data_IF_390414148291
#
_entry.id   IF_390414148291
#
_cell.length_a   1.000
_cell.length_b   1.000
_cell.length_c   1.000
_cell.angle_alpha   90.00
_cell.angle_beta   90.00
_cell.angle_gamma   90.00
#
_symmetry.space_group_name_H-M   'P 1'
#
loop_
_entity.id
_entity.type
_entity.pdbx_description
1 polymer ?
#
# COMPACT_ATOMS: atom_id res chain seq x y z
N UNK A 1 -22.59 -24.91 -6.01
CA UNK A 1 -21.50 -24.66 -6.73
C UNK A 1 -21.00 -23.61 -6.14
N UNK A 2 -20.22 -24.20 -5.21
CA UNK A 2 -19.47 -23.14 -4.38
C UNK A 2 -17.37 -22.63 -4.65
N UNK A 3 -18.15 -21.56 -5.42
CA UNK A 3 -16.02 -21.42 -5.57
C UNK A 3 -16.01 -19.61 -4.53
N UNK A 4 -15.34 -19.95 -4.11
CA UNK A 4 -14.36 -19.31 -3.29
C UNK A 4 -14.29 -17.71 -3.67
N UNK A 5 -14.70 -16.85 -3.02
CA UNK A 5 -14.61 -15.36 -2.81
C UNK A 5 -13.71 -15.18 -1.66
N UNK A 6 -12.95 -16.23 -1.17
CA UNK A 6 -12.51 -15.84 0.26
C UNK A 6 -11.02 -15.32 -0.06
N UNK A 7 -10.97 -14.06 -0.84
CA UNK A 7 -9.70 -13.04 -1.03
C UNK A 7 -9.22 -12.98 0.52
N UNK A 8 -8.67 -13.78 1.68
CA UNK A 8 -7.87 -13.52 2.77
C UNK A 8 -6.63 -13.74 1.94
N UNK A 9 -6.12 -12.54 1.55
CA UNK A 9 -4.81 -12.87 1.26
C UNK A 9 -4.01 -12.25 2.63
N UNK A 10 -2.98 -13.78 2.58
CA UNK A 10 -2.29 -13.64 4.11
C UNK A 10 -0.86 -12.63 3.47
N UNK A 11 -1.54 -11.38 3.88
CA UNK A 11 -0.43 -10.09 3.82
C UNK A 11 0.28 -9.99 5.47
N UNK A 12 -0.98 -10.86 6.72
CA UNK A 12 -1.14 -10.62 7.94
C UNK A 12 1.13 -11.08 8.12
N UNK A 13 1.72 -12.08 7.33
CA UNK A 13 2.88 -12.60 7.75
C UNK A 13 4.07 -12.18 7.07
N UNK A 14 4.02 -10.77 6.75
CA UNK A 14 5.06 -9.86 6.49
C UNK A 14 5.44 -9.01 7.61
N UNK A 15 5.67 -8.77 8.59
CA UNK A 15 6.35 -8.12 9.50
C UNK A 15 7.29 -6.76 9.22
N UNK A 16 7.70 -7.33 7.57
CA UNK A 16 8.69 -6.48 6.97
C UNK A 16 7.72 -5.12 5.96
N UNK A 17 6.86 -5.57 6.22
CA UNK A 17 6.04 -5.04 4.80
C UNK A 17 4.55 -3.91 5.23
N UNK A 18 4.19 -2.94 4.77
CA UNK A 18 3.39 -2.27 5.34
C UNK A 18 2.39 -1.82 3.80
N UNK A 19 1.30 -2.51 4.31
CA UNK A 19 0.19 -1.99 3.09
C UNK A 19 -0.77 -0.62 3.70
N UNK A 20 -0.55 -0.13 2.26
CA UNK A 20 -1.43 1.36 2.56
C UNK A 20 -2.72 1.13 1.44
N UNK A 21 -3.71 1.49 1.54
CA UNK A 21 -4.35 1.97 0.61
C UNK A 21 -4.70 3.28 0.41
N UNK A 22 -4.87 3.59 -0.57
CA UNK A 22 -5.43 4.87 -1.20
C UNK A 22 -6.68 5.07 -1.69
N UNK A 23 -7.71 5.55 -0.67
CA UNK A 23 -8.98 6.03 -1.16
C UNK A 23 -9.19 7.55 -1.65
N UNK A 24 -10.06 7.46 -2.37
CA UNK A 24 -10.80 8.74 -2.96
C UNK A 24 -12.06 8.67 -3.16
N UNK A 25 -12.94 9.27 -2.08
CA UNK A 25 -15.02 9.66 -2.12
C UNK A 25 -14.81 7.98 -1.44
N UNK A 26 -14.34 7.54 -0.53
CA UNK A 26 -14.45 6.47 0.01
C UNK A 26 -13.99 4.78 -0.41
N UNK A 27 -13.84 5.48 -2.06
CA UNK A 27 -13.40 4.09 -2.94
C UNK A 27 -11.99 4.18 -3.11
N UNK A 28 -11.66 2.71 -3.11
CA UNK A 28 -9.76 2.19 -2.98
C UNK A 28 -9.40 2.47 -4.20
N UNK A 29 -8.46 3.76 -4.43
CA UNK A 29 -8.27 4.07 -5.68
C UNK A 29 -6.87 2.93 -6.37
N UNK A 30 -6.19 2.98 -5.00
CA UNK A 30 -4.81 2.49 -5.60
C UNK A 30 -4.66 1.47 -3.62
N UNK A 31 -3.38 0.53 -3.64
CA UNK A 31 -2.92 -0.37 -3.10
C UNK A 31 -1.49 -0.09 -3.54
N UNK A 32 -1.10 0.48 -2.11
CA UNK A 32 0.92 0.48 -1.77
C UNK A 32 1.34 -0.19 -0.68
N UNK A 33 2.01 -1.10 -1.15
CA UNK A 33 3.13 -1.77 -0.16
C UNK A 33 4.26 -1.23 -0.06
N UNK A 34 4.78 -0.83 1.18
CA UNK A 34 5.91 -0.53 1.16
C UNK A 34 6.93 -1.40 2.17
N UNK A 35 7.85 -1.65 2.12
CA UNK A 35 9.11 -2.18 2.98
C UNK A 35 9.22 -1.63 3.99
N UNK A 36 9.02 -1.70 5.12
CA UNK A 36 9.77 -1.23 6.39
C UNK A 36 10.96 -1.14 6.35
N UNK A 37 11.84 -2.68 5.96
CA UNK A 37 13.11 -2.65 6.52
C UNK A 37 14.13 -2.02 5.13
N UNK A 38 13.60 -1.01 4.11
CA UNK A 38 14.14 -0.89 3.10
C UNK A 38 13.70 1.10 3.45
N UNK A 39 12.47 1.26 4.11
CA UNK A 39 11.72 2.05 3.93
C UNK A 39 11.39 3.10 2.55
N UNK A 40 10.98 2.06 1.57
CA UNK A 40 10.61 2.52 0.18
C UNK A 40 9.40 1.44 -0.55
N UNK A 41 8.47 2.32 -1.15
CA UNK A 41 7.52 1.75 -1.77
C UNK A 41 8.01 0.53 -2.96
N UNK A 42 7.24 -1.09 -2.11
CA UNK A 42 7.98 -1.53 -3.39
C UNK A 42 6.96 -1.95 -4.25
N UNK A 43 5.75 -1.70 -3.99
CA UNK A 43 4.68 -1.64 -5.29
C UNK A 43 3.52 -0.47 -4.94
N UNK A 44 2.91 -0.01 -5.94
CA UNK A 44 1.78 0.72 -6.19
C UNK A 44 0.92 0.71 -7.48
N UNK A 45 -0.06 0.30 -7.26
CA UNK A 45 -0.72 -0.51 -8.08
C UNK A 45 -2.00 0.32 -7.95
N UNK A 46 -3.15 0.50 -9.06
CA UNK A 46 -4.67 1.14 -9.16
C UNK A 46 -5.33 -0.35 -9.62
N UNK A 47 -6.75 -0.23 -9.38
CA UNK A 47 -7.17 -1.19 -9.89
C UNK A 47 -7.22 -1.78 -11.28
N UNK A 48 -7.46 -3.45 -11.14
CA UNK A 48 -7.00 -3.91 -12.40
C UNK A 48 -5.28 -3.47 -12.69
N UNK A 49 -4.56 -3.53 -12.10
CA UNK A 49 -2.97 -3.29 -11.95
C UNK A 49 -2.81 -2.23 -13.39
N UNK A 50 -3.19 -1.23 -13.37
CA UNK A 50 -3.23 -0.44 -14.05
C UNK A 50 -2.61 1.09 -13.11
N UNK A 51 -1.91 2.19 -13.17
CA UNK A 51 -1.46 3.18 -12.61
C UNK A 51 -2.96 4.25 -12.58
N UNK A 52 -3.32 4.35 -11.92
CA UNK A 52 -4.56 5.38 -11.73
C UNK A 52 -4.00 6.79 -12.18
N UNK A 53 -4.70 7.44 -12.14
CA UNK A 53 -4.40 9.04 -12.51
C UNK A 53 -3.70 9.74 -11.22
N UNK A 54 -4.00 8.80 -10.60
CA UNK A 54 -3.27 10.08 -8.85
C UNK A 54 -1.81 8.76 -8.97
N UNK A 55 -1.51 8.15 -9.06
CA UNK A 55 -0.37 7.23 -8.95
C UNK A 55 0.55 7.66 -8.37
N UNK A 56 1.04 8.96 -8.93
CA UNK A 56 2.59 9.70 -8.83
C UNK A 56 2.18 10.71 -7.61
N UNK A 57 0.90 11.48 -7.73
CA UNK A 57 0.63 11.90 -6.08
C UNK A 57 0.76 10.76 -4.93
N UNK A 58 0.32 10.02 -5.46
CA UNK A 58 0.18 8.86 -4.19
C UNK A 58 1.92 8.49 -3.94
N UNK A 59 2.92 8.33 -4.48
CA UNK A 59 3.96 7.55 -4.63
C UNK A 59 4.61 8.93 -3.75
N UNK A 60 4.71 10.18 -4.36
CA UNK A 60 4.99 11.18 -3.69
C UNK A 60 4.35 11.85 -2.37
N UNK A 61 3.40 11.17 -1.89
CA UNK A 61 3.05 11.42 -0.64
C UNK A 61 3.57 10.91 0.05
N UNK A 62 3.46 9.21 -0.31
CA UNK A 62 4.13 8.39 0.78
C UNK A 62 5.35 8.38 0.91
N UNK A 63 6.23 8.36 -0.17
CA UNK A 63 7.88 9.21 0.03
C UNK A 63 8.24 10.12 0.99
N UNK A 64 6.90 11.55 0.65
CA UNK A 64 7.48 12.60 1.70
C UNK A 64 7.05 12.19 2.61
N UNK A 65 5.99 11.23 3.42
CA UNK A 65 6.14 10.63 4.65
C UNK A 65 6.36 9.52 5.06
N UNK A 66 7.65 9.14 4.84
CA UNK A 66 8.53 7.64 5.35
C UNK A 66 9.16 8.14 6.30
N UNK A 67 9.74 9.19 6.51
CA UNK A 67 10.09 9.77 7.39
C UNK A 67 9.74 9.70 8.96
N UNK A 68 8.23 9.92 8.63
CA UNK A 68 7.19 9.76 10.21
C UNK A 68 6.87 8.37 10.25
N UNK A 69 7.43 7.59 9.05
CA UNK A 69 7.26 6.05 9.57
C UNK A 69 8.26 5.12 10.07
N UNK A 70 9.32 5.87 10.07
CA UNK A 70 10.51 5.41 10.42
C UNK A 70 10.78 6.20 12.05
N UNK A 71 10.46 7.22 12.52
CA UNK A 71 10.15 7.79 13.43
C UNK A 71 9.24 6.97 14.26
N UNK A 72 7.93 6.72 14.07
CA UNK A 72 6.92 5.94 14.82
C UNK A 72 7.88 4.38 14.94
N UNK A 73 8.15 3.45 13.96
CA UNK A 73 8.54 2.29 14.40
C UNK A 73 9.99 1.58 15.55
N UNK A 74 10.38 3.65 15.23
CA UNK A 74 11.78 3.85 16.33
C UNK A 74 11.32 4.35 17.90
N UNK A 75 10.48 4.59 17.75
CA UNK A 75 9.37 4.77 18.41
C UNK A 75 9.06 3.77 20.00
#
# INVERSE_FOLDING_TARGET
>A
MTHKHHCVGGYSSKEDSLILSATIDGKRIETVEVSISKLKVIQCRGLCNKNSKHHSQILSLVNNNMPFIEQRLAA
#
